data_IF_168039047427
#
_entry.id   IF_168039047427
#
_cell.length_a   1.000
_cell.length_b   1.000
_cell.length_c   1.000
_cell.angle_alpha   90.00
_cell.angle_beta   90.00
_cell.angle_gamma   90.00
#
_symmetry.space_group_name_H-M   'P 1'
#
loop_
_entity.id
_entity.type
_entity.pdbx_description
1 polymer ?
#
# COMPACT_ATOMS: atom_id res chain seq x y z
N UNK A 1 20.51 5.07 7.58
CA UNK A 1 20.18 3.88 6.35
C UNK A 1 18.31 3.59 5.85
N UNK A 2 17.93 3.61 7.38
CA UNK A 2 16.36 3.30 7.28
C UNK A 2 15.46 4.67 7.85
N UNK A 3 16.19 5.49 7.88
CA UNK A 3 14.66 6.49 8.08
C UNK A 3 14.00 6.80 7.09
N UNK A 4 13.04 7.08 7.08
CA UNK A 4 11.72 7.84 6.72
C UNK A 4 11.05 8.72 6.65
N UNK A 5 10.62 9.60 6.30
CA UNK A 5 10.26 11.08 6.77
C UNK A 5 9.29 11.58 5.64
N UNK A 6 7.83 11.66 6.15
CA UNK A 6 6.84 12.20 4.99
C UNK A 6 7.37 13.80 5.10
N UNK A 7 7.06 14.10 3.48
CA UNK A 7 7.66 15.10 3.06
C UNK A 7 6.46 16.24 3.37
N UNK A 8 6.89 17.59 3.45
CA UNK A 8 6.29 18.80 4.49
C UNK A 8 6.15 18.66 5.85
N UNK A 9 6.40 17.54 6.70
CA UNK A 9 6.47 17.30 8.23
C UNK A 9 7.72 17.63 8.70
N UNK A 10 7.83 18.21 10.28
CA UNK A 10 9.07 18.48 10.86
C UNK A 10 9.40 17.35 11.46
N UNK A 11 10.40 17.11 11.90
CA UNK A 11 10.80 15.89 12.42
C UNK A 11 10.35 15.57 14.15
N UNK A 12 10.32 16.68 14.75
CA UNK A 12 9.20 16.23 15.95
C UNK A 12 7.71 16.10 15.45
N UNK A 13 7.19 16.41 14.40
CA UNK A 13 5.45 15.92 14.31
C UNK A 13 5.49 14.73 13.68
N UNK A 14 6.51 13.60 13.49
CA UNK A 14 6.96 12.61 13.07
C UNK A 14 7.11 11.10 14.07
N UNK A 15 5.99 10.54 14.20
CA UNK A 15 5.68 9.22 15.68
C UNK A 15 7.18 8.02 15.12
N UNK A 16 7.51 7.89 16.32
CA UNK A 16 8.78 6.56 16.09
C UNK A 16 7.50 5.56 15.78
N UNK A 17 8.59 4.47 15.32
CA UNK A 17 8.42 3.02 15.66
C UNK A 17 7.87 2.57 16.77
N UNK A 18 7.00 1.54 16.88
CA UNK A 18 6.82 1.06 18.12
C UNK A 18 7.41 -0.15 18.59
N UNK A 19 8.45 -0.36 17.73
CA UNK A 19 9.51 -1.91 18.34
C UNK A 19 10.73 -0.67 19.20
N UNK A 20 10.82 0.56 18.32
CA UNK A 20 12.16 1.49 18.61
C UNK A 20 11.39 2.29 20.16
N UNK A 21 10.65 2.41 20.39
CA UNK A 21 9.97 3.31 21.33
C UNK A 21 9.75 2.48 22.66
N UNK A 22 9.63 1.14 22.40
CA UNK A 22 9.76 -0.21 23.20
C UNK A 22 11.18 -0.70 23.40
N UNK A 23 12.28 -0.06 23.10
CA UNK A 23 13.40 0.10 23.64
C UNK A 23 14.15 -1.26 22.72
N UNK A 24 13.81 -1.60 21.43
CA UNK A 24 13.97 -2.56 20.56
C UNK A 24 15.20 -2.10 19.50
N UNK A 25 16.46 -2.65 18.99
CA UNK A 25 17.24 -1.77 18.53
C UNK A 25 16.89 -2.32 17.11
N UNK A 26 17.81 -2.38 15.98
CA UNK A 26 17.72 -2.90 14.60
C UNK A 26 18.29 -4.07 14.39
N UNK A 27 19.45 -4.44 15.53
CA UNK A 27 20.06 -5.85 15.19
C UNK A 27 18.76 -6.69 16.27
N UNK A 28 17.76 -6.31 16.78
CA UNK A 28 16.85 -7.37 17.28
C UNK A 28 15.87 -7.59 16.50
N UNK A 29 15.71 -7.84 14.88
CA UNK A 29 15.21 -7.75 13.84
C UNK A 29 15.86 -8.23 13.01
N UNK A 30 16.99 -7.26 12.30
CA UNK A 30 17.96 -7.31 11.89
C UNK A 30 19.49 -7.79 12.67
N UNK A 31 19.53 -8.96 11.60
CA UNK A 31 20.68 -10.04 12.46
C UNK A 31 21.28 -10.81 11.63
N UNK A 32 22.83 -10.71 11.65
CA UNK A 32 23.74 -11.56 10.70
C UNK A 32 24.12 -12.58 11.76
N UNK A 33 24.62 -13.80 11.16
CA UNK A 33 26.03 -14.42 11.51
C UNK A 33 27.44 -13.63 11.02
N UNK A 34 28.25 -14.94 10.58
CA UNK A 34 29.82 -15.07 10.75
C UNK A 34 29.93 -14.11 8.64
N UNK A 35 28.59 -14.65 8.01
CA UNK A 35 28.54 -14.41 6.96
C UNK A 35 28.09 -12.76 6.38
N UNK A 36 27.81 -12.06 7.35
CA UNK A 36 27.18 -10.91 7.27
C UNK A 36 26.33 -10.51 6.28
N UNK A 37 25.51 -11.63 6.15
CA UNK A 37 24.41 -11.81 5.91
C UNK A 37 23.04 -11.24 6.90
N UNK A 38 22.51 -9.82 6.72
CA UNK A 38 21.91 -9.47 7.57
C UNK A 38 20.16 -9.75 6.94
N UNK A 39 19.61 -10.82 8.08
CA UNK A 39 18.50 -10.58 7.90
C UNK A 39 16.58 -9.43 7.66
N UNK A 40 16.39 -9.49 6.58
CA UNK A 40 15.80 -8.44 6.15
C UNK A 40 14.29 -8.77 6.52
N UNK A 41 13.95 -9.85 7.82
CA UNK A 41 12.52 -10.48 8.24
C UNK A 41 11.54 -10.48 7.52
N UNK A 42 11.23 -10.59 6.05
CA UNK A 42 10.06 -10.78 5.70
C UNK A 42 9.70 -11.89 5.70
N UNK A 43 8.05 -12.09 5.44
CA UNK A 43 7.72 -13.68 5.26
C UNK A 43 8.55 -14.68 4.35
N UNK A 44 8.71 -15.19 4.01
CA UNK A 44 9.92 -16.56 2.81
C UNK A 44 11.13 -16.17 2.81
N UNK A 45 11.62 -15.05 3.63
CA UNK A 45 13.58 -15.02 4.16
C UNK A 45 14.03 -16.25 4.51
N UNK A 46 13.10 -17.17 5.04
CA UNK A 46 14.18 -18.72 5.73
C UNK A 46 14.07 -19.49 4.86
N UNK A 47 13.37 -19.56 3.90
CA UNK A 47 13.47 -20.81 2.99
C UNK A 47 13.94 -20.14 1.52
N UNK A 48 14.35 -18.56 1.19
CA UNK A 48 15.49 -18.14 0.34
C UNK A 48 16.62 -18.24 0.95
N UNK A 49 17.23 -17.94 1.87
CA UNK A 49 18.69 -18.11 2.37
C UNK A 49 18.68 -19.58 3.66
N UNK A 50 18.49 -20.36 3.51
CA UNK A 50 18.70 -21.67 4.37
C UNK A 50 19.05 -21.07 6.27
N UNK A 51 17.88 -20.30 6.07
CA UNK A 51 18.46 -19.63 8.05
C UNK A 51 16.76 -19.79 8.56
N UNK A 52 16.90 -21.08 9.35
CA UNK A 52 15.47 -21.44 10.02
C UNK A 52 15.57 -20.51 11.42
N UNK A 53 16.51 -19.74 11.72
CA UNK A 53 15.86 -18.78 12.71
C UNK A 53 15.47 -17.30 11.95
N UNK A 54 15.62 -17.16 10.93
CA UNK A 54 15.44 -15.48 10.47
C UNK A 54 13.30 -16.05 10.48
N UNK A 55 12.75 -16.76 10.47
CA UNK A 55 11.27 -16.71 10.68
C UNK A 55 11.07 -16.19 12.12
N UNK A 56 11.64 -16.67 13.26
CA UNK A 56 11.61 -16.25 14.50
C UNK A 56 12.02 -14.36 14.04
N UNK A 57 12.46 -14.19 13.46
CA UNK A 57 12.67 -12.32 13.60
C UNK A 57 11.60 -11.89 12.80
N UNK A 58 10.53 -12.78 12.02
CA UNK A 58 9.32 -11.94 11.54
C UNK A 58 8.27 -11.23 12.75
N UNK A 59 7.39 -10.32 12.18
CA UNK A 59 6.48 -9.96 12.92
C UNK A 59 5.20 -11.90 13.64
N UNK A 60 5.23 -12.56 12.78
CA UNK A 60 4.40 -13.71 13.35
C UNK A 60 5.48 -14.76 14.51
N UNK A 61 6.67 -14.91 13.71
CA UNK A 61 8.10 -15.60 14.47
C UNK A 61 7.95 -14.29 16.35
N UNK A 62 7.18 -13.39 16.29
CA UNK A 62 7.29 -12.88 17.77
C UNK A 62 5.99 -12.50 18.54
N UNK A 63 5.49 -12.39 17.60
CA UNK A 63 3.37 -11.86 17.80
C UNK A 63 3.06 -13.24 18.03
N UNK A 64 2.89 -14.30 17.34
CA UNK A 64 1.53 -15.59 17.15
C UNK A 64 2.66 -16.59 18.03
N UNK A 65 1.58 -17.56 18.44
CA UNK A 65 2.22 -18.88 18.89
C UNK A 65 2.30 -19.80 17.67
N UNK A 66 3.85 -20.30 18.05
CA UNK A 66 3.95 -21.71 17.28
C UNK A 66 3.87 -22.68 18.00
N UNK A 67 3.02 -23.64 17.65
CA UNK A 67 2.36 -25.20 18.07
C UNK A 67 3.59 -26.35 18.33
N UNK A 68 4.26 -25.60 16.71
CA UNK A 68 5.38 -26.97 16.00
C UNK A 68 6.66 -27.14 17.18
N UNK A 69 6.70 -25.51 18.23
CA UNK A 69 7.41 -25.98 18.85
C UNK A 69 7.48 -26.31 19.98
N UNK A 70 8.58 -27.12 20.60
CA UNK A 70 8.27 -27.84 21.98
C UNK A 70 8.06 -26.90 23.39
N UNK A 71 8.63 -25.70 22.79
CA UNK A 71 9.08 -24.38 23.76
C UNK A 71 8.21 -23.49 23.42
N UNK A 72 6.98 -22.67 24.19
CA UNK A 72 6.56 -21.13 23.67
C UNK A 72 7.52 -20.21 23.04
N UNK A 73 7.11 -19.74 21.82
CA UNK A 73 8.15 -19.03 21.27
C UNK A 73 7.37 -17.22 21.10
N UNK A 74 6.41 -17.19 21.22
CA UNK A 74 5.60 -16.25 21.31
C UNK A 74 5.91 -15.31 22.56
N UNK A 75 5.82 -13.78 22.47
CA UNK A 75 6.13 -13.03 23.29
C UNK A 75 7.32 -12.77 23.30
N UNK A 76 8.27 -13.24 21.98
CA UNK A 76 9.74 -12.58 21.85
C UNK A 76 9.98 -11.17 22.30
N UNK A 77 10.49 -10.80 23.10
CA UNK A 77 11.24 -9.22 23.56
C UNK A 77 10.32 -8.42 24.28
N UNK A 78 9.09 -9.37 24.83
CA UNK A 78 8.03 -8.52 25.10
C UNK A 78 7.29 -8.47 23.86
N UNK A 79 6.85 -8.61 23.24
CA UNK A 79 5.97 -8.75 22.23
C UNK A 79 4.57 -9.34 22.55
N UNK A 80 3.62 -8.44 22.24
CA UNK A 80 2.27 -8.28 22.44
C UNK A 80 1.61 -9.67 21.87
N UNK A 81 0.87 -10.26 22.13
CA UNK A 81 0.05 -11.69 21.28
C UNK A 81 -1.43 -10.21 20.86
N UNK A 82 -1.54 -10.94 19.35
CA UNK A 82 -2.48 -10.33 18.89
C UNK A 82 -3.74 -10.46 19.30
N UNK A 83 -5.16 -9.85 19.42
CA UNK A 83 -6.06 -10.58 19.55
C UNK A 83 -7.08 -10.37 18.97
N UNK A 84 -6.63 -9.09 17.73
CA UNK A 84 -7.83 -9.19 16.39
C UNK A 84 -9.26 -9.04 16.36
N UNK A 85 -9.74 -8.75 17.49
CA UNK A 85 -11.08 -8.76 17.77
C UNK A 85 -12.39 -8.16 17.00
N UNK A 86 -12.91 -8.65 16.04
CA UNK A 86 -13.47 -8.30 14.79
C UNK A 86 -13.45 -8.25 13.75
N UNK A 87 -11.84 -8.46 13.57
CA UNK A 87 -11.34 -9.18 11.88
C UNK A 87 -11.81 -10.31 12.21
N UNK A 88 -11.66 -10.74 10.77
CA UNK A 88 -12.41 -11.58 10.18
C UNK A 88 -10.93 -12.10 9.57
N UNK A 89 -10.49 -13.60 9.21
CA UNK A 89 -9.61 -15.03 9.00
C UNK A 89 -8.98 -13.90 7.78
N UNK A 90 -9.88 -14.07 6.90
CA UNK A 90 -9.96 -14.06 5.62
C UNK A 90 -8.97 -12.36 5.57
N UNK A 91 -8.93 -11.49 5.97
CA UNK A 91 -7.63 -10.50 6.07
C UNK A 91 -6.25 -10.95 6.50
N UNK A 92 -6.08 -11.90 7.42
CA UNK A 92 -4.56 -12.25 7.75
C UNK A 92 -4.18 -13.29 6.40
N UNK A 93 -5.23 -13.61 5.74
CA UNK A 93 -5.24 -14.70 4.35
C UNK A 93 -4.71 -14.15 3.38
N UNK A 94 -5.25 -12.75 3.24
CA UNK A 94 -5.32 -11.61 1.93
C UNK A 94 -4.68 -10.24 2.21
N UNK A 95 -3.83 -10.35 3.65
CA UNK A 95 -2.98 -9.01 3.70
C UNK A 95 -2.22 -9.41 4.46
N UNK A 96 -0.87 -8.80 4.54
CA UNK A 96 0.19 -8.97 5.59
C UNK A 96 0.02 -7.88 6.94
N UNK A 97 0.39 -8.76 7.98
CA UNK A 97 0.31 -7.00 8.93
C UNK A 97 0.69 -5.94 8.69
N UNK A 98 1.76 -5.56 8.23
CA UNK A 98 2.22 -4.89 7.83
C UNK A 98 1.14 -3.42 7.18
N UNK A 99 0.23 -4.20 6.39
CA UNK A 99 -1.10 -3.48 5.68
C UNK A 99 -1.86 -2.90 7.02
N UNK A 100 -1.97 -2.96 7.96
CA UNK A 100 -2.66 -2.67 9.23
C UNK A 100 -1.60 -1.80 9.99
N UNK A 101 -0.41 -1.88 10.22
CA UNK A 101 0.07 -1.60 11.45
C UNK A 101 1.52 -0.83 10.72
N UNK A 102 2.02 -0.62 9.51
CA UNK A 102 2.83 -0.29 9.17
C UNK A 102 2.87 1.34 8.09
N UNK A 103 3.77 2.46 8.30
CA UNK A 103 3.60 3.71 7.41
C UNK A 103 2.59 4.70 7.71
N UNK A 104 2.40 5.71 6.99
CA UNK A 104 2.01 6.82 7.34
C UNK A 104 -0.02 5.96 7.49
N UNK A 105 -0.80 6.61 8.12
CA UNK A 105 -2.22 6.48 7.70
C UNK A 105 -2.88 6.39 5.93
N UNK A 106 -3.53 6.35 5.53
CA UNK A 106 -3.69 6.25 3.74
C UNK A 106 -4.62 7.40 3.96
N UNK A 107 -4.61 8.28 3.46
CA UNK A 107 -5.20 9.61 2.98
C UNK A 107 -6.00 9.37 1.60
N UNK A 108 -6.73 10.21 1.33
CA UNK A 108 -7.29 10.36 0.41
C UNK A 108 -6.27 10.64 -1.28
N UNK A 109 -4.99 11.12 -0.76
CA UNK A 109 -4.10 11.33 -1.86
C UNK A 109 -3.04 10.75 -1.05
N UNK A 110 -2.07 9.97 -1.89
CA UNK A 110 -0.78 9.37 -1.43
C UNK A 110 0.07 10.53 -0.46
N UNK A 111 0.95 9.82 0.54
CA UNK A 111 1.76 11.12 0.85
C UNK A 111 3.22 11.14 -0.10
N UNK A 112 3.65 12.21 -0.29
CA UNK A 112 5.55 12.06 -0.48
C UNK A 112 6.24 11.40 0.57
N UNK A 113 6.90 10.59 0.64
CA UNK A 113 8.29 10.45 1.72
C UNK A 113 9.33 10.57 0.80
N UNK A 114 10.54 10.96 1.93
CA UNK A 114 12.03 10.73 1.81
C UNK A 114 13.06 10.13 2.65
N UNK A 115 13.49 8.83 2.04
CA UNK A 115 14.18 8.09 2.39
C UNK A 115 15.27 8.05 2.23
N UNK A 116 16.21 7.83 3.66
CA UNK A 116 17.60 7.91 3.60
C UNK A 116 18.47 7.62 2.49
N UNK A 117 18.33 6.56 2.41
CA UNK A 117 19.13 5.97 0.77
C UNK A 117 18.69 6.56 -0.04
N UNK A 118 17.51 6.86 -0.58
CA UNK A 118 16.96 7.46 -2.16
C UNK A 118 17.39 8.98 -2.26
N UNK A 119 17.39 9.55 -0.24
CA UNK A 119 17.76 11.33 -0.38
C UNK A 119 18.85 11.56 0.12
N UNK A 120 19.55 10.54 0.47
CA UNK A 120 21.13 10.91 1.41
C UNK A 120 20.80 11.43 2.45
N UNK A 121 19.39 11.06 3.30
CA UNK A 121 18.97 12.07 4.67
C UNK A 121 20.18 11.72 5.66
N UNK A 122 20.55 12.81 6.13
CA UNK A 122 21.62 13.09 7.36
C UNK A 122 23.23 13.29 6.58
N UNK A 123 23.09 13.39 5.30
CA UNK A 123 24.53 14.23 4.92
C UNK A 123 24.60 15.34 4.34
N UNK A 124 25.48 16.02 4.38
CA UNK A 124 25.52 17.74 4.34
C UNK A 124 25.33 18.21 2.97
N UNK A 125 25.29 17.19 2.26
CA UNK A 125 25.66 18.15 1.04
C UNK A 125 24.46 18.04 0.02
N UNK A 126 23.21 17.17 0.86
CA UNK A 126 22.12 16.67 -0.11
C UNK A 126 20.93 17.49 -0.86
N UNK A 127 20.29 17.66 -1.49
CA UNK A 127 19.17 18.24 -1.68
C UNK A 127 17.95 17.98 -0.50
N UNK A 128 17.74 19.36 0.24
CA UNK A 128 16.87 19.11 1.32
C UNK A 128 15.24 19.34 0.87
N UNK A 129 15.07 20.21 -0.22
CA UNK A 129 14.01 20.21 -0.88
C UNK A 129 12.68 19.62 -0.51
N UNK A 130 11.76 20.01 -0.36
CA UNK A 130 10.36 18.68 0.05
C UNK A 130 10.31 18.16 -1.10
N UNK A 131 10.57 18.88 -2.40
CA UNK A 131 10.00 18.05 -3.97
C UNK A 131 11.96 17.61 -4.54
N UNK A 132 12.73 17.19 -3.48
CA UNK A 132 13.90 16.58 -4.01
C UNK A 132 13.61 15.31 -4.61
N UNK A 133 13.95 15.16 -5.60
CA UNK A 133 14.23 13.88 -6.29
C UNK A 133 14.80 12.87 -5.43
N UNK A 134 14.13 11.31 -5.57
CA UNK A 134 13.68 10.76 -6.72
C UNK A 134 11.78 10.62 -5.44
N UNK A 135 10.80 11.23 -6.37
CA UNK A 135 9.49 11.28 -5.76
C UNK A 135 9.20 9.91 -5.44
N UNK A 136 9.00 9.74 -3.83
CA UNK A 136 8.17 8.28 -3.29
C UNK A 136 7.29 8.79 -3.07
N UNK A 137 5.88 7.82 -3.29
CA UNK A 137 4.40 7.37 -2.68
C UNK A 137 4.48 6.62 -1.51
N UNK A 138 3.85 6.67 -0.53
CA UNK A 138 3.39 5.94 0.39
C UNK A 138 2.21 6.09 1.14
N UNK A 139 1.69 5.34 1.94
CA UNK A 139 1.88 3.98 1.39
C UNK A 139 0.75 3.70 0.17
N UNK A 140 1.60 2.65 -0.47
CA UNK A 140 0.42 2.03 -1.53
C UNK A 140 0.28 0.93 -1.56
N UNK A 141 -0.99 0.62 -1.49
CA UNK A 141 -1.23 -0.96 -1.01
C UNK A 141 -1.12 -1.75 -2.45
N UNK A 142 -0.56 -2.72 -2.69
CA UNK A 142 0.32 -3.79 -3.79
C UNK A 142 0.23 -5.06 -3.48
N UNK A 143 -0.27 -5.57 -4.49
CA UNK A 143 -0.16 -7.05 -4.41
C UNK A 143 0.67 -8.15 -4.93
N UNK A 144 1.25 -8.42 -3.88
CA UNK A 144 2.57 -9.44 -3.47
C UNK A 144 2.87 -10.75 -4.56
N UNK A 145 3.61 -11.26 -4.75
CA UNK A 145 3.65 -12.46 -5.58
C UNK A 145 3.17 -13.85 -4.74
N UNK A 146 3.11 -13.45 -3.03
CA UNK A 146 2.29 -14.43 -1.96
C UNK A 146 1.06 -14.15 -2.27
N UNK A 147 0.17 -13.53 -3.27
CA UNK A 147 -1.00 -13.17 -3.39
C UNK A 147 -1.58 -11.88 -2.19
N UNK A 148 -0.95 -11.98 -1.82
CA UNK A 148 -1.54 -10.75 0.07
C UNK A 148 -1.04 -9.78 -0.77
N UNK A 149 -1.50 -8.45 0.26
CA UNK A 149 -1.69 -7.32 -0.37
C UNK A 149 -0.67 -6.93 1.21
N UNK A 150 -0.09 -6.02 1.01
CA UNK A 150 1.12 -4.90 1.43
C UNK A 150 1.40 -3.73 1.05
N UNK A 151 1.59 -2.81 2.16
CA UNK A 151 1.90 -1.12 1.91
C UNK A 151 3.60 -1.51 1.19
N UNK A 152 3.16 -0.29 0.28
CA UNK A 152 4.36 0.03 -0.49
C UNK A 152 5.21 1.25 -0.70
N UNK A 153 6.67 1.56 -0.71
CA UNK A 153 6.73 2.95 -1.26
C UNK A 153 6.79 2.57 -2.54
N UNK A 154 6.24 3.29 -3.29
CA UNK A 154 6.72 3.63 -5.11
C UNK A 154 7.19 4.71 -5.78
N UNK A 155 7.59 4.75 -6.85
CA UNK A 155 8.30 5.83 -7.79
C UNK A 155 7.96 5.38 -9.35
N UNK A 156 8.01 6.75 -10.18
CA UNK A 156 7.93 6.52 -11.37
C UNK A 156 9.49 6.34 -12.11
N UNK A 157 9.95 5.48 -12.91
CA UNK A 157 11.03 5.50 -13.39
C UNK A 157 11.70 6.52 -14.25
N UNK A 158 12.30 7.14 -14.59
CA UNK A 158 12.54 8.30 -15.52
C UNK A 158 14.56 7.71 -15.94
N UNK A 159 14.86 7.27 -17.22
CA UNK A 159 15.57 6.99 -18.11
C UNK A 159 15.41 6.65 -19.78
N UNK A 160 16.78 7.45 -20.11
CA UNK A 160 17.09 6.82 -21.73
C UNK A 160 17.65 5.62 -21.82
N UNK A 161 17.05 4.61 -22.58
CA UNK A 161 17.78 3.03 -23.12
C UNK A 161 17.75 2.65 -24.59
N UNK A 162 18.14 1.75 -24.29
CA UNK A 162 18.57 0.97 -25.88
C UNK A 162 17.50 0.28 -25.38
N UNK A 163 16.62 -0.01 -27.32
CA UNK A 163 15.83 -0.92 -27.06
C UNK A 163 15.84 -2.35 -28.28
N UNK A 164 16.15 -3.27 -27.93
CA UNK A 164 16.27 -4.53 -29.03
C UNK A 164 14.80 -5.98 -29.13
N UNK A 165 14.09 -5.67 -29.57
CA UNK A 165 12.88 -6.52 -29.50
C UNK A 165 11.96 -5.58 -28.36
N UNK A 166 11.79 -6.56 -27.54
CA UNK A 166 11.19 -6.56 -25.67
C UNK A 166 12.33 -6.03 -24.68
N UNK A 167 13.58 -5.84 -25.16
CA UNK A 167 14.47 -5.72 -23.86
C UNK A 167 14.64 -4.17 -24.12
N UNK A 168 15.12 -3.57 -22.56
CA UNK A 168 15.08 -2.68 -22.76
C UNK A 168 16.46 -2.19 -21.50
N UNK A 169 17.42 -1.90 -22.21
CA UNK A 169 18.98 -1.81 -21.77
C UNK A 169 18.79 -0.20 -21.08
N UNK A 170 18.69 0.11 -19.68
CA UNK A 170 19.65 1.92 -19.06
C UNK A 170 21.18 2.37 -20.03
N UNK A 171 20.86 3.48 -20.59
CA UNK A 171 21.95 4.31 -21.20
C UNK A 171 23.14 4.94 -19.83
N UNK A 172 24.08 4.57 -19.60
CA UNK A 172 24.86 4.99 -18.79
C UNK A 172 24.54 6.99 -18.46
N UNK A 173 24.76 7.22 -17.64
CA UNK A 173 24.34 8.47 -17.61
C UNK A 173 26.00 9.41 -17.99
N UNK A 174 26.66 8.77 -18.06
CA UNK A 174 27.68 9.59 -18.88
C UNK A 174 27.83 9.94 -20.39
N UNK A 175 27.50 8.44 -21.00
CA UNK A 175 26.82 8.69 -22.22
C UNK A 175 26.28 9.43 -22.79
N UNK A 176 24.85 10.08 -22.24
CA UNK A 176 23.79 10.67 -22.68
C UNK A 176 24.03 12.17 -22.01
N UNK A 177 25.16 12.21 -20.84
CA UNK A 177 25.42 13.65 -21.17
C UNK A 177 26.60 14.18 -21.79
N UNK A 178 27.19 13.21 -22.61
CA UNK A 178 28.21 13.49 -23.79
C UNK A 178 27.51 14.20 -24.93
N UNK A 179 26.15 13.62 -24.85
CA UNK A 179 25.36 13.80 -26.09
C UNK A 179 24.50 14.92 -25.90
N UNK A 180 24.02 15.06 -24.04
CA UNK A 180 22.92 16.40 -24.00
C UNK A 180 23.24 17.68 -24.31
N UNK A 181 24.65 18.08 -24.52
CA UNK A 181 25.36 19.27 -24.85
C UNK A 181 24.74 20.62 -24.66
N UNK A 182 23.76 21.44 -25.65
CA UNK A 182 23.10 22.13 -25.30
C UNK A 182 21.44 22.23 -25.04
N UNK A 183 21.27 21.30 -25.59
CA UNK A 183 20.10 20.44 -26.02
C UNK A 183 19.26 21.34 -24.48
N UNK A 184 19.89 20.91 -23.01
CA UNK A 184 19.50 21.11 -21.86
C UNK A 184 20.43 22.31 -20.88
N UNK A 185 20.63 23.03 -22.03
CA UNK A 185 21.49 24.01 -21.61
C UNK A 185 20.65 25.23 -21.13
N UNK A 186 20.93 25.91 -20.28
CA UNK A 186 20.38 26.82 -19.00
C UNK A 186 19.41 26.10 -18.19
N UNK A 187 19.31 24.54 -17.88
CA UNK A 187 18.59 24.13 -16.75
C UNK A 187 19.20 24.08 -15.83
N UNK A 188 19.41 25.12 -14.34
CA UNK A 188 19.85 24.76 -13.38
C UNK A 188 19.72 23.77 -12.66
N UNK A 189 19.76 22.25 -12.49
CA UNK A 189 19.56 21.32 -11.91
C UNK A 189 19.53 21.28 -9.89
N UNK A 190 20.36 22.51 -9.70
CA UNK A 190 20.89 22.43 -8.31
C UNK A 190 20.07 22.70 -7.29
N UNK A 191 19.30 23.69 -7.65
CA UNK A 191 17.98 24.68 -7.18
C UNK A 191 16.63 23.50 -6.82
N UNK A 192 16.08 23.48 -7.57
CA UNK A 192 14.28 23.13 -7.61
C UNK A 192 14.26 22.05 -7.30
N UNK A 193 14.97 20.78 -6.75
CA UNK A 193 14.88 19.82 -6.43
C UNK A 193 13.71 18.87 -7.51
N UNK A 194 13.03 19.31 -8.05
CA UNK A 194 11.99 18.83 -8.83
C UNK A 194 12.05 18.34 -9.81
N UNK A 195 10.95 17.86 -11.04
CA UNK A 195 11.31 17.16 -12.25
C UNK A 195 11.92 18.83 -13.23
N UNK A 196 12.79 18.57 -13.97
CA UNK A 196 12.70 19.19 -15.39
C UNK A 196 11.50 19.03 -16.54
N UNK A 197 10.65 20.03 -16.69
CA UNK A 197 9.43 19.62 -18.07
C UNK A 197 10.35 19.57 -19.29
N UNK A 198 10.37 18.54 -19.74
CA UNK A 198 11.30 18.54 -21.28
C UNK A 198 10.05 18.33 -22.17
N UNK A 199 10.43 19.08 -22.95
CA UNK A 199 9.22 19.58 -24.11
C UNK A 199 9.28 18.03 -25.26
N UNK A 200 8.30 17.85 -25.95
CA UNK A 200 8.57 16.56 -26.70
C UNK A 200 9.97 16.55 -27.60
N UNK A 201 10.23 17.91 -28.56
CA UNK A 201 11.45 18.28 -29.24
C UNK A 201 12.46 18.36 -28.92
N UNK A 202 13.18 18.16 -27.63
CA UNK A 202 14.14 18.14 -26.95
C UNK A 202 14.29 16.28 -26.53
N UNK A 203 12.98 15.92 -26.08
CA UNK A 203 12.99 14.25 -26.27
C UNK A 203 13.80 13.59 -27.54
N UNK A 204 13.39 13.98 -28.23
CA UNK A 204 12.92 13.65 -30.34
C UNK A 204 14.71 13.87 -30.62
N UNK A 205 14.73 14.89 -30.28
CA UNK A 205 15.97 15.03 -30.98
C UNK A 205 17.35 14.55 -30.02
N UNK A 206 17.09 14.26 -28.38
CA UNK A 206 18.10 13.68 -27.66
C UNK A 206 18.20 12.00 -28.27
N UNK A 207 17.19 11.30 -28.25
CA UNK A 207 16.98 10.32 -29.40
C UNK A 207 17.47 10.42 -30.20
N UNK A 208 16.79 10.82 -31.87
CA UNK A 208 17.94 11.10 -32.67
C UNK A 208 19.53 10.89 -32.40
N UNK A 209 20.10 11.25 -31.45
CA UNK A 209 21.35 12.00 -31.48
C UNK A 209 22.02 10.00 -30.56
N UNK A 210 21.29 9.96 -29.60
CA UNK A 210 21.88 8.36 -29.15
C UNK A 210 21.38 7.21 -30.12
N UNK A 211 20.72 7.31 -30.93
CA UNK A 211 20.28 6.34 -32.21
C UNK A 211 21.33 6.19 -33.05
N UNK A 212 21.99 7.59 -33.22
CA UNK A 212 22.96 7.65 -34.43
C UNK A 212 24.45 7.48 -33.85
N UNK A 213 24.23 7.62 -32.59
CA UNK A 213 25.68 7.47 -32.23
C UNK A 213 26.02 5.56 -31.47
N UNK A 214 24.80 4.89 -31.79
CA UNK A 214 25.18 3.80 -31.63
C UNK A 214 25.69 2.46 -32.68
N UNK A 215 26.77 2.23 -32.57
CA UNK A 215 27.50 1.72 -33.80
C UNK A 215 26.37 0.38 -33.94
N UNK A 216 25.85 -0.47 -32.49
CA UNK A 216 24.77 -1.43 -32.81
C UNK A 216 23.33 -1.65 -33.40
N UNK A 217 23.36 -0.28 -34.12
CA UNK A 217 22.04 0.31 -34.54
C UNK A 217 20.63 0.17 -34.19
N UNK A 218 21.14 -0.32 -32.40
CA UNK A 218 19.71 -0.13 -31.34
C UNK A 218 18.93 1.01 -31.35
N UNK A 219 17.94 1.12 -31.88
CA UNK A 219 17.37 2.29 -31.48
C UNK A 219 16.80 2.84 -29.78
N UNK A 220 16.98 3.56 -29.92
CA UNK A 220 17.23 4.49 -28.58
C UNK A 220 15.36 5.45 -27.85
N UNK A 221 14.80 4.79 -27.02
CA UNK A 221 13.87 5.35 -26.19
C UNK A 221 14.07 6.03 -25.25
N UNK A 222 12.98 6.83 -24.77
CA UNK A 222 13.33 7.57 -23.32
C UNK A 222 12.10 6.82 -22.18
N UNK A 223 12.31 6.33 -20.86
CA UNK A 223 11.54 5.65 -19.93
C UNK A 223 11.13 6.63 -19.54
N UNK A 224 9.72 6.75 -19.14
CA UNK A 224 9.35 7.87 -18.21
C UNK A 224 7.40 7.83 -17.65
N UNK A 225 7.35 7.94 -16.51
CA UNK A 225 5.75 8.12 -16.42
C UNK A 225 5.04 6.66 -16.84
N UNK A 226 5.37 6.19 -16.67
CA UNK A 226 4.73 4.12 -16.84
C UNK A 226 4.55 4.16 -18.47
N UNK A 227 5.57 4.88 -19.50
CA UNK A 227 5.67 4.81 -20.78
C UNK A 227 6.83 5.09 -21.25
N UNK A 228 7.03 4.16 -22.45
CA UNK A 228 8.21 3.97 -23.17
C UNK A 228 7.95 4.89 -24.78
N UNK A 229 8.69 6.32 -24.79
CA UNK A 229 8.82 6.83 -25.86
C UNK A 229 9.68 6.38 -26.74
N UNK A 230 9.71 6.55 -27.88
CA UNK A 230 10.27 6.37 -28.94
C UNK A 230 10.54 7.05 -30.55
N UNK A 231 11.05 7.32 -31.38
CA UNK A 231 11.21 7.58 -33.05
C UNK A 231 10.13 6.74 -33.87
N UNK A 232 9.07 7.21 -34.10
CA UNK A 232 8.81 6.44 -35.10
C UNK A 232 9.80 6.74 -37.02
N UNK A 233 9.10 5.93 -38.04
CA UNK A 233 9.69 5.66 -39.38
C UNK A 233 9.87 7.36 -39.60
N UNK A 234 9.01 7.89 -39.35
CA UNK A 234 8.92 9.51 -39.71
C UNK A 234 9.52 10.37 -39.01
N UNK A 235 10.56 10.02 -37.96
CA UNK A 235 11.26 10.86 -36.95
C UNK A 235 10.29 11.42 -35.66
N UNK A 236 8.89 11.20 -35.49
CA UNK A 236 8.22 12.06 -34.79
C UNK A 236 7.94 11.06 -33.07
N UNK A 237 7.59 11.65 -32.19
CA UNK A 237 7.84 11.30 -31.00
C UNK A 237 6.26 10.34 -30.74
N UNK A 238 6.34 8.86 -30.46
CA UNK A 238 5.41 8.13 -29.79
C UNK A 238 5.53 7.78 -29.26
N UNK A 239 4.19 7.26 -28.02
CA UNK A 239 4.47 6.73 -26.64
C UNK A 239 3.94 5.68 -26.57
N UNK A 240 3.99 4.89 -25.77
CA UNK A 240 3.29 3.26 -25.61
C UNK A 240 3.54 2.88 -23.64
N UNK A 241 2.30 1.78 -23.73
CA UNK A 241 2.72 1.45 -22.09
C UNK A 241 3.96 0.18 -22.19
N UNK A 242 4.76 0.01 -21.32
CA UNK A 242 5.82 -0.73 -21.21
C UNK A 242 6.23 -1.15 -20.03
N UNK A 243 6.36 -2.86 -19.82
CA UNK A 243 6.89 -3.44 -18.59
C UNK A 243 7.91 -2.39 -18.15
N UNK A 244 8.60 -2.17 -18.81
CA UNK A 244 10.13 -1.19 -18.11
C UNK A 244 10.09 -0.07 -17.76
N UNK A 245 8.78 0.69 -18.13
CA UNK A 245 8.06 1.36 -17.16
C UNK A 245 7.20 2.44 -16.41
N UNK A 246 6.91 0.54 -15.75
CA UNK A 246 6.15 0.58 -14.49
C UNK A 246 6.83 0.89 -13.53
N UNK A 247 6.25 1.39 -12.64
CA UNK A 247 6.63 1.86 -11.47
C UNK A 247 7.20 0.98 -10.72
N UNK A 248 8.71 1.22 -10.07
CA UNK A 248 9.08 0.62 -9.34
C UNK A 248 8.23 0.52 -7.60
N UNK A 249 8.22 -0.73 -7.12
CA UNK A 249 7.24 -0.67 -5.51
C UNK A 249 8.56 -1.53 -4.59
N UNK A 250 8.16 -1.23 -3.46
CA UNK A 250 9.03 -2.02 -2.62
C UNK A 250 8.57 -2.20 -1.01
N UNK A 251 7.98 -3.19 -0.56
CA UNK A 251 7.16 -3.62 0.82
C UNK A 251 8.28 -2.74 1.85
N UNK A 252 6.83 -2.03 2.82
CA UNK A 252 7.19 -1.28 3.54
C UNK A 252 6.79 -2.29 4.87
N UNK A 253 8.42 -2.22 6.12
CA UNK A 253 7.79 -2.91 7.48
C UNK A 253 8.70 -2.07 8.47
N UNK A 254 8.06 -0.72 8.17
CA UNK A 254 9.00 0.04 8.97
C UNK A 254 8.23 1.04 9.83
N UNK A 255 8.23 2.06 10.59
CA UNK A 255 7.40 2.69 11.16
C UNK A 255 5.84 2.27 11.72
N UNK A 256 6.14 0.87 12.60
CA UNK A 256 5.25 0.23 12.68
C UNK A 256 4.65 1.09 13.98
N UNK A 257 3.10 1.32 13.66
CA UNK A 257 2.27 1.61 14.78
C UNK A 257 1.36 0.38 15.64
N UNK A 258 1.22 0.76 17.09
CA UNK A 258 0.54 0.07 18.02
C UNK A 258 -0.62 -0.58 17.19
N UNK A 259 -1.51 -1.28 18.21
CA UNK A 259 -2.72 -2.10 17.81
C UNK A 259 -3.93 -0.67 17.49
N UNK A 260 -3.73 0.07 19.09
CA UNK A 260 -4.42 1.69 19.01
C UNK A 260 -4.35 2.86 17.80
N UNK A 261 -3.06 2.67 17.44
CA UNK A 261 -2.84 3.27 15.73
C UNK A 261 -3.16 2.31 14.53
N UNK A 262 -3.76 1.46 14.67
CA UNK A 262 -3.98 0.62 13.34
C UNK A 262 -5.07 0.43 12.81
N UNK A 263 -4.56 0.33 11.11
CA UNK A 263 -6.03 0.47 10.46
C UNK A 263 -7.27 -0.65 11.03
N UNK A 264 -8.38 -0.11 11.24
CA UNK A 264 -9.37 -1.20 11.62
C UNK A 264 -9.77 -0.60 13.01
N UNK A 265 -8.84 0.13 13.75
CA UNK A 265 -8.98 -0.11 15.32
C UNK A 265 -10.69 1.60 15.81
N UNK A 266 -10.93 2.08 14.41
CA UNK A 266 -11.76 2.56 14.64
C UNK A 266 -13.52 1.53 13.93
N UNK A 267 -12.94 0.48 13.46
CA UNK A 267 -13.63 -0.35 13.06
C UNK A 267 -13.64 -0.53 11.81
N UNK A 268 -14.71 -1.24 10.94
CA UNK A 268 -14.38 -1.51 9.69
C UNK A 268 -14.74 -0.55 8.50
N UNK A 269 -15.41 0.68 8.83
CA UNK A 269 -15.33 1.69 8.18
C UNK A 269 -13.83 2.41 7.41
N UNK A 270 -12.95 2.00 8.95
CA UNK A 270 -11.55 2.62 8.44
C UNK A 270 -10.91 2.41 6.54
N UNK A 271 -11.57 0.52 6.35
CA UNK A 271 -10.97 0.23 5.23
C UNK A 271 -12.28 0.10 3.99
N UNK A 272 -13.57 -0.30 4.50
CA UNK A 272 -14.77 -0.48 3.80
C UNK A 272 -15.24 0.31 3.68
N UNK A 273 -15.45 1.86 4.17
CA UNK A 273 -16.14 3.15 3.76
C UNK A 273 -16.29 3.43 1.96
N UNK A 274 -17.06 3.76 1.49
CA UNK A 274 -16.84 3.93 0.27
C UNK A 274 -16.07 4.91 -0.81
N UNK A 275 -15.33 5.61 0.09
CA UNK A 275 -14.04 6.31 -0.24
C UNK A 275 -13.18 5.55 0.52
N UNK A 276 -12.77 4.30 1.33
CA UNK A 276 -12.01 4.33 1.80
C UNK A 276 -10.32 4.26 1.33
N UNK A 277 -9.98 4.99 1.46
CA UNK A 277 -8.16 5.59 1.00
C UNK A 277 -7.43 4.42 0.78
N UNK A 278 -7.60 3.16 1.41
CA UNK A 278 -6.90 1.71 1.22
C UNK A 278 -7.46 1.24 -0.17
N UNK A 279 -8.51 1.70 -0.67
CA UNK A 279 -8.70 1.39 -2.05
C UNK A 279 -8.58 2.24 -2.88
N UNK A 280 -9.22 3.67 -2.61
CA UNK A 280 -9.56 4.87 -3.26
C UNK A 280 -8.74 5.73 -3.21
N UNK A 281 -7.54 6.06 -2.52
CA UNK A 281 -6.10 7.28 -2.21
C UNK A 281 -6.00 7.22 -3.91
N UNK A 282 -5.32 8.32 -3.85
CA UNK A 282 -5.34 8.83 -5.14
C UNK A 282 -3.71 8.84 -5.11
N UNK A 283 -2.64 8.35 -6.97
CA UNK A 283 -1.98 8.81 -6.41
C UNK A 283 -1.43 9.07 -8.01
N UNK A 284 -0.78 10.11 -7.73
CA UNK A 284 -0.07 11.10 -9.58
C UNK A 284 0.74 10.36 -9.94
N UNK A 285 0.61 9.97 -11.03
CA UNK A 285 1.80 9.00 -12.26
C UNK A 285 2.97 10.54 -12.14
N UNK A 286 4.27 10.00 -11.75
CA UNK A 286 5.15 11.26 -11.44
C UNK A 286 6.12 11.52 -12.80
N UNK A 287 5.98 12.32 -13.75
CA UNK A 287 6.66 12.22 -14.90
C UNK A 287 7.59 13.73 -15.36
N UNK A 288 8.57 13.35 -15.59
CA UNK A 288 9.40 14.84 -16.23
C UNK A 288 8.72 15.40 -17.70
N UNK A 289 7.89 14.38 -18.03
CA UNK A 289 7.21 14.81 -19.65
C UNK A 289 5.79 15.62 -18.99
N UNK A 290 5.83 17.34 -19.32
CA UNK A 290 4.93 17.77 -19.23
C UNK A 290 3.02 17.43 -19.41
N UNK A 291 2.90 16.46 -20.72
CA UNK A 291 1.84 16.17 -20.99
C UNK A 291 1.67 14.82 -20.21
N UNK A 292 2.20 14.23 -19.09
CA UNK A 292 1.73 12.85 -18.60
C UNK A 292 1.49 13.63 -17.18
N UNK A 293 2.35 15.32 -16.33
CA UNK A 293 2.01 15.74 -15.19
C UNK A 293 0.32 15.87 -14.93
N UNK A 294 0.02 16.65 -15.63
CA UNK A 294 -1.00 17.31 -15.50
C UNK A 294 -2.81 16.33 -15.63
N UNK A 295 -2.60 15.36 -15.57
CA UNK A 295 -4.00 14.34 -16.05
C UNK A 295 -3.99 12.75 -15.22
N UNK A 296 -2.81 12.43 -15.14
CA UNK A 296 -2.93 10.83 -14.70
C UNK A 296 -2.51 10.46 -13.71
N UNK A 297 -3.87 9.94 -12.67
CA UNK A 297 -4.15 9.35 -11.61
C UNK A 297 -4.12 8.05 -11.43
N UNK A 298 -3.55 6.96 -10.44
CA UNK A 298 -4.00 5.70 -10.17
C UNK A 298 -4.56 5.81 -8.88
N UNK A 299 -5.17 4.56 -8.84
CA UNK A 299 -5.91 4.79 -7.24
C UNK A 299 -5.17 2.91 -6.63
N UNK A 300 -5.08 2.70 -5.49
CA UNK A 300 -4.88 1.92 -5.03
C UNK A 300 -5.33 0.32 -5.34
N UNK A 301 -6.88 0.22 -5.90
CA UNK A 301 -7.24 -0.71 -6.34
C UNK A 301 -6.22 -0.94 -7.77
N UNK A 302 -5.66 -0.19 -8.89
CA UNK A 302 -4.73 -0.52 -9.52
C UNK A 302 -3.71 -1.30 -9.57
N UNK A 303 -2.71 -1.44 -8.24
CA UNK A 303 -1.89 -1.70 -8.11
C UNK A 303 -2.31 -2.79 -6.99
N UNK A 304 -3.16 -2.87 -6.34
CA UNK A 304 -3.55 -4.40 -5.37
C UNK A 304 -4.33 -5.17 -6.04
N UNK A 305 -4.92 -5.35 -7.28
CA UNK A 305 -5.05 -5.73 -8.16
C UNK A 305 -6.70 -6.19 -8.13
N UNK A 306 -7.54 -5.07 -7.37
CA UNK A 306 -8.65 -4.90 -6.77
C UNK A 306 -9.84 -4.38 -7.19
N UNK A 307 -11.17 -4.98 -7.43
CA UNK A 307 -12.21 -4.11 -8.29
C UNK A 307 -12.80 -3.07 -7.00
N UNK A 308 -12.49 -1.89 -7.41
CA UNK A 308 -12.98 -0.75 -6.80
C UNK A 308 -14.37 -0.92 -7.14
N UNK A 309 -15.64 -1.31 -8.05
CA UNK A 309 -16.59 -1.50 -7.90
C UNK A 309 -17.29 -2.38 -6.73
N UNK A 310 -16.47 -3.62 -6.53
CA UNK A 310 -16.58 -4.33 -5.25
C UNK A 310 -16.57 -3.97 -4.11
N UNK A 311 -15.60 -3.28 -3.76
CA UNK A 311 -15.50 -2.51 -2.68
C UNK A 311 -16.06 -1.59 -2.30
N UNK A 312 -17.08 -0.73 -3.53
CA UNK A 312 -17.87 0.19 -3.14
C UNK A 312 -19.01 -0.58 -2.73
N UNK A 313 -19.31 -1.81 -3.49
CA UNK A 313 -20.29 -2.30 -3.47
C UNK A 313 -20.52 -2.87 -2.13
N UNK A 314 -19.71 -3.39 -1.70
CA UNK A 314 -19.09 -4.16 -0.18
C UNK A 314 -19.31 -3.03 0.83
N UNK A 315 -18.88 -1.43 0.66
CA UNK A 315 -18.90 -0.54 1.51
C UNK A 315 -20.74 -0.46 1.61
N UNK A 316 -21.51 -0.41 0.75
CA UNK A 316 -23.54 0.16 0.71
C UNK A 316 -23.89 -1.17 1.49
N UNK A 317 -23.22 -2.14 1.96
CA UNK A 317 -24.00 -3.42 2.76
C UNK A 317 -23.83 -2.51 3.98
N UNK A 318 -22.82 -2.47 4.68
CA UNK A 318 -22.30 -1.06 6.33
C UNK A 318 -23.25 0.09 6.05
N UNK A 319 -23.74 0.29 4.92
CA UNK A 319 -24.67 1.59 4.76
C UNK A 319 -26.48 0.73 5.20
N UNK A 320 -26.52 -0.03 4.34
CA UNK A 320 -27.84 -0.75 4.96
C UNK A 320 -27.78 -1.58 6.16
N UNK A 321 -26.91 -1.79 6.92
CA UNK A 321 -27.01 -2.73 8.22
C UNK A 321 -27.83 -2.32 9.13
N UNK A 322 -27.59 -0.69 9.71
CA UNK A 322 -28.46 -0.37 10.30
C UNK A 322 -29.77 -0.50 9.88
N UNK A 323 -30.43 0.04 8.93
CA UNK A 323 -31.41 -0.11 8.70
C UNK A 323 -32.40 -1.56 8.44
N UNK A 324 -31.32 -2.66 8.20
CA UNK A 324 -32.00 -3.94 8.61
C UNK A 324 -31.63 -4.26 9.51
N UNK A 325 -31.04 -3.55 10.48
CA UNK A 325 -31.18 -4.21 11.72
C UNK A 325 -32.50 -3.42 12.75
N UNK A 326 -33.07 -2.30 12.37
CA UNK A 326 -33.89 -1.62 12.66
C UNK A 326 -35.06 -2.52 12.07
N UNK A 327 -34.84 -3.20 10.92
CA UNK A 327 -36.26 -3.76 10.36
C UNK A 327 -36.29 -5.06 11.06
N UNK A 328 -35.45 -5.80 11.27
CA UNK A 328 -35.81 -6.46 12.53
C UNK A 328 -36.45 -6.62 13.55
N UNK A 329 -35.62 -5.69 13.96
CA UNK A 329 -36.29 -5.09 15.72
C UNK A 329 -37.94 -5.78 15.43
N UNK A 330 -38.20 -3.81 14.62
CA UNK A 330 -39.77 -4.17 13.91
C UNK A 330 -40.07 -5.41 13.65
N UNK A 331 -40.04 -6.16 12.59
CA UNK A 331 -40.82 -7.29 12.20
C UNK A 331 -40.57 -8.51 13.65
N UNK A 332 -39.69 -8.12 14.66
CA UNK A 332 -39.54 -9.09 16.18
C UNK A 332 -40.64 -8.70 16.76
N UNK A 333 -41.19 -6.97 17.12
CA UNK A 333 -41.96 -6.69 17.57
C UNK A 333 -43.03 -6.69 17.31
N UNK A 334 -43.52 -6.75 15.97
CA UNK A 334 -44.70 -7.15 15.66
C UNK A 334 -45.04 -8.50 15.80
N UNK A 335 -44.41 -9.50 15.60
CA UNK A 335 -44.39 -11.00 15.37
C UNK A 335 -44.76 -11.47 17.26
N UNK A 336 -43.84 -10.82 18.46
CA UNK A 336 -43.90 -10.67 19.76
C UNK A 336 -45.89 -10.20 20.14
N UNK A 337 -45.83 -9.04 19.32
CA UNK A 337 -47.05 -8.85 19.46
C UNK A 337 -48.00 -8.78 18.93
N UNK A 338 -48.24 -9.79 17.97
CA UNK A 338 -49.23 -10.90 17.70
C UNK A 338 -49.17 -12.04 18.20
N UNK A 339 -48.12 -12.88 18.39
CA UNK A 339 -47.67 -13.98 19.49
C UNK A 339 -48.40 -13.97 20.70
N UNK A 340 -48.65 -12.44 21.66
CA UNK A 340 -49.17 -12.15 22.57
C UNK A 340 -50.21 -11.54 22.70
N UNK A 341 -51.02 -11.05 21.35
CA UNK A 341 -52.92 -11.21 21.14
C UNK A 341 -53.03 -12.34 21.49
N UNK A 342 -52.60 -13.85 20.46
CA UNK A 342 -53.56 -14.67 20.34
C UNK A 342 -53.48 -15.55 21.95
N UNK A 343 -51.97 -15.66 22.53
CA UNK A 343 -51.91 -16.10 23.50
C UNK A 343 -53.03 -15.56 25.01
N UNK A 344 -53.33 -14.02 24.46
CA UNK A 344 -53.77 -13.68 25.48
C UNK A 344 -55.19 -13.96 25.38
N UNK A 345 -56.28 -13.86 24.20
CA UNK A 345 -57.15 -14.42 23.52
C UNK A 345 -57.36 -16.17 23.42
N UNK A 346 -56.17 -16.63 23.90
CA UNK A 346 -56.20 -18.01 23.83
C UNK A 346 -56.86 -18.52 25.52
N UNK A 347 -55.59 -17.90 26.29
CA UNK A 347 -56.24 -17.78 27.70
C UNK A 347 -57.74 -17.44 27.97
N UNK A 348 -57.88 -16.48 27.37
CA UNK A 348 -59.26 -16.15 27.88
C UNK A 348 -60.75 -17.00 27.41
N UNK A 349 -60.38 -17.48 26.18
CA UNK A 349 -61.23 -18.69 25.72
C UNK A 349 -61.35 -19.74 26.27
N UNK A 350 -59.80 -20.30 27.31
CA UNK A 350 -59.47 -21.18 28.16
C UNK A 350 -60.18 -20.75 29.66
N UNK A 351 -60.33 -19.92 30.07
CA UNK A 351 -61.01 -19.14 31.26
C UNK A 351 -62.74 -19.44 31.47
N UNK A 352 -62.88 -18.67 30.10
CA UNK A 352 -64.57 -18.86 29.54
C UNK A 352 -65.01 -20.46 29.70
N UNK A 353 -63.68 -21.53 29.53
CA UNK A 353 -64.28 -22.59 28.96
C UNK A 353 -64.55 -23.16 30.46
N UNK A 354 -63.19 -23.46 31.28
CA UNK A 354 -63.13 -23.38 32.97
C UNK A 354 -64.56 -23.05 33.42
N UNK A 355 -65.04 -22.04 33.07
CA UNK A 355 -65.79 -21.44 33.91
C UNK A 355 -67.35 -22.01 33.83
N UNK A 356 -67.68 -22.67 32.50
CA UNK A 356 -68.70 -23.08 31.84
C UNK A 356 -68.58 -24.48 32.53
N UNK A 357 -67.61 -25.51 32.59
CA UNK A 357 -67.21 -26.89 33.12
C UNK A 357 -67.84 -26.29 34.55
N UNK A 358 -67.48 -25.25 35.60
CA UNK A 358 -67.81 -25.14 36.93
C UNK A 358 -68.66 -24.68 36.95
N UNK A 359 -69.65 -24.36 36.20
CA UNK A 359 -71.24 -23.94 36.15
C UNK A 359 -72.20 -25.14 36.28
N UNK A 360 -71.69 -26.42 35.04
CA UNK A 360 -72.12 -27.56 34.98
C UNK A 360 -71.56 -28.54 36.04
N UNK A 361 -70.93 -28.11 36.53
CA UNK A 361 -70.70 -29.35 38.04
C UNK A 361 -71.44 -28.78 39.32
N UNK A 362 -71.93 -27.71 39.16
CA UNK A 362 -72.37 -26.98 40.45
C UNK A 362 -74.18 -27.20 40.28
N UNK A 363 -74.62 -27.27 38.98
CA UNK A 363 -76.30 -27.56 38.56
C UNK A 363 -76.38 -28.72 38.69
#
# INVERSE_FOLDING_TARGET
CHSTRIAHTERWEAEEDIHLTSGMLCVDCHRNGLDHNMTRSYPGEPQAENNLIAASFSCEGCHLPNDAHEVPVAGRAGAPIPKHAGIPTLHFERMTCTACHSGPWPTAQTQAVKTSLAHALGTHTVNRSESALPHIAAPVFVREDNGKIAPHKMFWPAFWARVEGDTVAPIAPAEVAALADTLFYGIDSTRAGDWFTFEENQIAEMLRRLTAADSSKRTAAYIAGGKLYRLNKAGKLTQEKHAAAAPYSWAMGHDVRPASQSLGIRGCGDCHSFNAPVYFSQLKVDSPMAADRESTYKTMTDFADLSGFYARFFALTFLLRPLLKWLMIFVSVILSAVLLWHGLHGLGSLMKAAERLEENSNG
#
